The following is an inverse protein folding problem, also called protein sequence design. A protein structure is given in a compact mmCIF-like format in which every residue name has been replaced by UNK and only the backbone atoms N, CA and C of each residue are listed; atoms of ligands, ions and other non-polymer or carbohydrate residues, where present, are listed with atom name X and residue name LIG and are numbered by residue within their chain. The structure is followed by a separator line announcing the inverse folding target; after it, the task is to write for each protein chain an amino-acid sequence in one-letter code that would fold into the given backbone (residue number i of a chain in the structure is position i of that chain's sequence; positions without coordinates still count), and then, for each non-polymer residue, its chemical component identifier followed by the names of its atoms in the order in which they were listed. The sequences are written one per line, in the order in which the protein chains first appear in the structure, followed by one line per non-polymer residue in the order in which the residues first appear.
data_IF_768202082267
#
_entry.id   IF_768202082267
#
_cell.length_a   1.000
_cell.length_b   1.000
_cell.length_c   1.000
_cell.angle_alpha   90.00
_cell.angle_beta   90.00
_cell.angle_gamma   90.00
#
_symmetry.space_group_name_H-M   'P 1'
#
loop_
_entity.id
_entity.type
_entity.pdbx_description
1 polymer ?
#
# COMPACT_ATOMS: atom_id res chain seq x y z
N UNK A 1 4.73 -8.44 -5.95
CA UNK A 1 3.31 -8.35 -7.21
C UNK A 1 3.64 -8.80 -8.43
N UNK A 2 4.91 -7.76 -8.95
CA UNK A 2 5.25 -8.36 -10.45
C UNK A 2 5.51 -9.36 -10.92
N UNK A 3 6.72 -10.28 -10.03
CA UNK A 3 7.24 -11.74 -10.50
C UNK A 3 5.93 -12.76 -10.52
N UNK A 4 4.88 -12.56 -9.21
CA UNK A 4 3.93 -13.50 -8.95
C UNK A 4 2.47 -13.44 -10.18
N UNK A 5 2.36 -12.07 -10.70
CA UNK A 5 2.08 -11.69 -12.17
C UNK A 5 2.49 -12.95 -13.25
N UNK A 6 3.47 -12.55 -13.25
CA UNK A 6 4.19 -13.27 -14.36
C UNK A 6 3.84 -15.02 -14.40
N UNK A 7 4.18 -15.31 -12.88
CA UNK A 7 3.86 -16.81 -12.36
C UNK A 7 2.67 -16.93 -12.35
N UNK A 8 1.48 -15.85 -13.22
CA UNK A 8 0.19 -16.44 -12.84
C UNK A 8 -0.90 -16.49 -11.56
N UNK A 9 -0.40 -15.98 -10.63
CA UNK A 9 -0.54 -16.23 -9.10
C UNK A 9 -1.28 -15.02 -8.80
N UNK A 10 -2.74 -14.55 -9.43
CA UNK A 10 -3.50 -13.63 -9.39
C UNK A 10 -4.33 -13.46 -7.78
N UNK A 11 -4.26 -14.62 -7.45
CA UNK A 11 -4.85 -14.35 -6.00
C UNK A 11 -4.11 -14.28 -4.84
N UNK A 12 -2.66 -14.95 -5.07
CA UNK A 12 -1.72 -14.50 -3.99
C UNK A 12 -1.24 -12.61 -3.81
N UNK A 13 -0.88 -11.86 -5.20
CA UNK A 13 -1.19 -10.56 -5.22
C UNK A 13 -2.56 -10.15 -4.53
N UNK A 14 -3.98 -10.57 -5.13
CA UNK A 14 -5.09 -10.15 -3.99
C UNK A 14 -5.37 -10.18 -2.60
N UNK A 15 -4.52 -11.18 -2.42
CA UNK A 15 -4.21 -11.59 -0.72
C UNK A 15 -2.96 -10.35 -0.09
N UNK A 16 -2.18 -10.28 -1.38
CA UNK A 16 -1.00 -9.74 -0.55
C UNK A 16 -1.54 -8.15 -0.13
N UNK A 17 -2.08 -7.56 -1.61
CA UNK A 17 -2.37 -6.19 -1.64
C UNK A 17 -3.47 -5.90 -0.22
N UNK A 18 -4.47 -6.91 -0.24
CA UNK A 18 -5.73 -6.16 1.05
C UNK A 18 -4.50 -6.93 2.19
N UNK A 19 -3.66 -7.75 2.34
CA UNK A 19 -2.95 -7.79 3.67
C UNK A 19 -1.99 -6.57 3.37
N UNK A 20 -1.35 -5.72 2.77
CA UNK A 20 -0.98 -4.46 3.37
C UNK A 20 -1.68 -3.19 3.61
N UNK A 21 -3.08 -3.45 3.27
CA UNK A 21 -4.02 -2.66 3.41
C UNK A 21 -3.98 -2.69 5.13
N UNK A 22 -5.06 -4.05 4.83
CA UNK A 22 -4.86 -3.94 6.59
C UNK A 22 -4.12 -3.76 7.45
N UNK A 23 -2.97 -4.18 7.03
CA UNK A 23 -1.15 -4.20 8.35
C UNK A 23 -1.44 -2.56 7.98
N UNK A 24 -1.50 -1.46 7.28
CA UNK A 24 -0.99 -0.47 7.67
C UNK A 24 -2.34 0.52 8.15
N UNK A 25 -3.74 -0.32 8.18
CA UNK A 25 -4.57 0.60 8.78
C UNK A 25 -4.77 -0.31 10.48
N UNK A 26 -4.62 -0.85 10.62
CA UNK A 26 -5.10 -1.95 11.72
C UNK A 26 -3.64 -1.98 12.36
N UNK A 27 -2.58 -2.88 12.16
CA UNK A 27 -1.54 -3.19 12.87
C UNK A 27 -1.05 -2.13 13.05
N UNK A 28 -0.11 -1.40 11.86
CA UNK A 28 0.54 -0.35 12.46
C UNK A 28 -0.20 0.86 12.78
N UNK A 29 -1.38 1.13 12.35
CA UNK A 29 -1.66 2.16 13.45
C UNK A 29 -2.18 1.74 14.84
N UNK A 30 -2.29 0.79 15.19
CA UNK A 30 -2.58 0.20 16.33
C UNK A 30 -1.50 -0.39 17.04
N UNK A 31 -0.37 -0.91 16.25
CA UNK A 31 0.86 -0.42 17.34
C UNK A 31 0.97 0.57 17.49
N UNK A 32 1.03 1.95 16.90
CA UNK A 32 1.51 3.30 16.98
C UNK A 32 0.38 4.24 18.08
N UNK A 33 -0.95 3.78 18.06
CA UNK A 33 -1.29 4.21 19.20
C UNK A 33 -0.91 3.25 20.42
N UNK A 34 -0.73 1.88 20.81
CA UNK A 34 -0.64 1.05 21.33
C UNK A 34 0.69 1.81 22.22
N UNK A 35 2.04 1.81 21.70
CA UNK A 35 3.07 2.37 21.88
C UNK A 35 3.14 3.64 22.24
N UNK A 36 2.41 4.67 21.51
CA UNK A 36 2.41 6.23 21.88
C UNK A 36 1.55 6.20 23.05
N UNK A 37 0.75 5.68 22.95
CA UNK A 37 -0.29 5.75 24.41
C UNK A 37 0.20 5.45 25.47
N UNK A 38 1.61 4.89 25.48
CA UNK A 38 2.20 4.71 26.75
C UNK A 38 2.73 5.31 27.15
N UNK A 39 3.12 6.27 26.06
CA UNK A 39 3.60 7.32 26.79
C UNK A 39 3.28 8.85 26.59
N UNK A 40 2.56 8.87 26.03
CA UNK A 40 1.81 9.90 25.61
C UNK A 40 -0.04 9.53 25.89
N UNK A 41 -0.65 10.44 26.96
CA UNK A 41 -2.15 10.43 27.12
C UNK A 41 -3.00 10.27 26.58
N UNK A 42 -2.80 11.54 25.25
CA UNK A 42 -3.37 12.38 24.34
C UNK A 42 -2.25 12.36 23.19
N UNK A 43 -2.59 11.78 21.97
CA UNK A 43 -1.97 12.12 20.83
C UNK A 43 -2.59 13.03 20.05
N UNK A 44 -1.78 14.30 19.52
CA UNK A 44 -2.32 14.72 18.65
C UNK A 44 -1.69 14.56 17.35
N UNK A 45 -3.16 14.70 16.17
CA UNK A 45 -2.25 14.81 15.17
C UNK A 45 -3.10 15.89 14.05
N UNK A 46 -2.25 16.51 13.26
CA UNK A 46 -2.57 17.36 12.41
C UNK A 46 -3.53 16.90 11.55
N UNK A 47 -4.77 17.71 11.49
CA UNK A 47 -6.02 17.10 10.80
C UNK A 47 -5.79 17.72 9.36
N UNK A 48 -4.84 18.80 8.72
CA UNK A 48 -4.80 19.01 7.51
C UNK A 48 -3.85 17.81 6.78
N UNK A 49 -3.06 17.20 7.54
CA UNK A 49 -2.08 16.42 6.52
C UNK A 49 -2.84 15.11 6.74
N UNK A 50 -3.71 14.67 8.21
CA UNK A 50 -4.54 12.87 7.70
C UNK A 50 -5.02 12.92 7.33
N UNK A 51 -6.43 13.79 7.16
CA UNK A 51 -7.49 13.57 6.55
C UNK A 51 -7.06 13.52 5.17
N UNK A 52 -6.66 13.80 4.46
CA UNK A 52 -6.57 13.39 2.95
C UNK A 52 -6.53 12.25 2.98
N UNK A 53 -4.73 11.53 3.43
CA UNK A 53 -4.25 10.28 3.58
C UNK A 53 -5.46 9.43 3.89
N UNK A 54 -6.15 8.96 4.72
CA UNK A 54 -7.14 8.48 5.49
C UNK A 54 -8.03 8.54 4.31
N UNK A 55 -8.88 8.96 3.77
CA UNK A 55 -9.78 9.52 2.74
C UNK A 55 -9.58 8.69 1.84
N UNK A 56 -7.99 8.78 0.93
CA UNK A 56 -8.00 7.74 -0.05
C UNK A 56 -7.31 6.27 0.20
N UNK A 57 -6.83 6.17 1.44
CA UNK A 57 -7.15 4.59 2.29
C UNK A 57 -8.39 4.04 2.46
N UNK A 58 -9.11 5.00 2.65
CA UNK A 58 -10.56 4.26 3.10
C UNK A 58 -11.40 4.06 0.99
N UNK A 59 -11.13 5.29 0.69
CA UNK A 59 -11.76 5.17 -0.97
C UNK A 59 -11.22 3.74 -1.82
N UNK A 60 -9.93 3.59 -1.89
CA UNK A 60 -9.38 2.49 -2.26
C UNK A 60 -9.61 1.14 -1.38
N UNK A 61 -10.06 1.10 -0.27
CA UNK A 61 -10.66 -0.11 0.67
C UNK A 61 -12.61 -0.10 -0.28
N UNK A 62 -13.37 1.13 0.02
CA UNK A 62 -14.33 0.78 -0.87
C UNK A 62 -14.14 0.13 -1.77
N UNK A 63 -13.68 0.66 -3.30
CA UNK A 63 -13.23 0.54 -4.45
C UNK A 63 -13.16 -0.91 -4.91
N UNK A 64 -11.78 -1.25 -3.48
CA UNK A 64 -11.69 -3.31 -3.57
C UNK A 64 -13.06 -3.66 -2.92
N UNK A 65 -13.61 -3.50 -1.93
CA UNK A 65 -14.79 -4.03 -1.56
C UNK A 65 -15.81 -4.10 -2.55
N UNK A 66 -15.95 -3.15 -3.47
CA UNK A 66 -17.38 -3.25 -4.24
C UNK A 66 -17.42 -4.09 -5.33
N UNK A 67 -16.25 -4.96 -5.95
CA UNK A 67 -16.03 -6.17 -7.26
C UNK A 67 -16.20 -7.27 -5.86
N UNK A 68 -15.56 -7.19 -4.58
CA UNK A 68 -15.48 -8.51 -3.65
C UNK A 68 -17.21 -8.60 -3.20
N UNK A 69 -17.86 -7.60 -3.20
CA UNK A 69 -19.18 -7.98 -2.94
C UNK A 69 -20.26 -8.18 -3.69
N UNK A 70 -19.83 -7.92 -5.04
CA UNK A 70 -20.65 -8.14 -6.03
C UNK A 70 -20.60 -10.13 -6.57
N UNK A 71 -19.12 -10.15 -6.27
CA UNK A 71 -18.69 -11.53 -6.57
C UNK A 71 -19.80 -12.68 -5.40
N UNK A 72 -19.16 -11.73 -4.53
CA UNK A 72 -20.44 -12.67 -3.37
C UNK A 72 -21.85 -12.48 -3.21
N UNK A 73 -22.12 -11.84 -3.62
CA UNK A 73 -24.02 -11.92 -3.78
C UNK A 73 -24.77 -12.12 -4.79
N UNK A 74 -23.60 -13.06 -6.18
CA UNK A 74 -23.96 -14.14 -7.10
C UNK A 74 -24.88 -13.52 -7.81
N UNK A 75 -25.27 -12.12 -8.07
CA UNK A 75 -26.45 -11.11 -9.37
C UNK A 75 -25.46 -11.31 -10.44
N UNK A 76 -25.18 -12.12 -10.76
CA UNK A 76 -24.66 -12.17 -12.57
C UNK A 76 -25.95 -12.05 -13.11
N UNK A 77 -26.41 -10.60 -13.32
CA UNK A 77 -27.04 -10.80 -14.37
C UNK A 77 -25.86 -10.20 -15.33
N UNK A 78 -25.44 -11.26 -16.19
CA UNK A 78 -24.62 -11.22 -17.65
C UNK A 78 -22.98 -11.40 -17.14
N UNK A 79 -22.73 -12.44 -17.08
CA UNK A 79 -21.52 -12.65 -17.74
C UNK A 79 -19.83 -12.08 -17.47
N UNK A 80 -19.28 -13.37 -16.71
CA UNK A 80 -17.51 -13.35 -16.71
C UNK A 80 -16.92 -12.04 -17.11
N UNK A 81 -17.20 -11.78 -18.81
CA UNK A 81 -16.77 -10.56 -19.13
C UNK A 81 -17.06 -8.88 -18.29
N UNK A 82 -18.40 -9.17 -17.77
CA UNK A 82 -18.60 -7.57 -17.05
C UNK A 82 -17.84 -7.18 -15.78
N UNK A 83 -16.96 -8.42 -15.30
CA UNK A 83 -16.39 -8.19 -14.10
C UNK A 83 -14.94 -7.51 -14.37
N UNK A 84 -14.53 -8.42 -15.26
CA UNK A 84 -13.06 -7.52 -15.46
C UNK A 84 -13.37 -6.21 -16.23
N UNK A 85 -14.18 -5.88 -16.83
CA UNK A 85 -14.70 -4.58 -17.12
C UNK A 85 -14.69 -3.33 -16.04
N UNK A 86 -15.79 -4.02 -14.77
CA UNK A 86 -15.54 -3.20 -13.54
C UNK A 86 -14.19 -3.16 -13.37
N UNK A 87 -13.73 -4.00 -13.05
CA UNK A 87 -12.56 -4.22 -12.32
C UNK A 87 -11.23 -3.06 -13.06
N UNK A 88 -11.64 -3.01 -14.31
CA UNK A 88 -10.43 -2.21 -14.75
C UNK A 88 -11.26 -0.38 -14.95
N UNK A 89 -12.63 -0.69 -15.03
CA UNK A 89 -12.93 0.88 -14.45
C UNK A 89 -12.61 1.26 -13.26
N UNK A 90 -12.95 0.81 -12.42
CA UNK A 90 -12.46 1.15 -10.84
C UNK A 90 -10.66 1.35 -10.54
N UNK A 91 -9.83 0.37 -11.22
CA UNK A 91 -8.77 0.50 -11.52
C UNK A 91 -8.02 1.98 -12.38
N UNK A 92 -8.72 2.40 -12.92
CA UNK A 92 -8.81 3.72 -13.64
C UNK A 92 -9.07 4.87 -13.10
N UNK A 93 -10.05 4.87 -12.33
CA UNK A 93 -10.70 6.01 -11.37
C UNK A 93 -9.74 5.70 -10.52
N UNK A 94 -9.42 5.20 -9.43
CA UNK A 94 -8.43 4.97 -8.81
C UNK A 94 -7.01 5.81 -9.33
N UNK A 95 -6.96 5.44 -10.60
CA UNK A 95 -5.83 5.90 -11.00
C UNK A 95 -6.19 7.46 -11.31
N UNK A 96 -6.59 7.87 -11.64
CA UNK A 96 -7.02 9.21 -12.38
C UNK A 96 -6.96 9.86 -10.56
N UNK A 97 -7.47 9.86 -9.53
CA UNK A 97 -7.66 10.08 -8.33
C UNK A 97 -6.35 10.21 -7.48
N UNK A 98 -5.78 9.34 -7.44
CA UNK A 98 -4.40 8.65 -7.27
C UNK A 98 -3.39 9.83 -7.85
N UNK A 99 -3.56 10.19 -9.22
CA UNK A 99 -2.92 11.35 -9.56
C UNK A 99 -3.17 12.75 -8.95
N UNK A 100 -4.63 13.37 -9.35
CA UNK A 100 -5.35 14.51 -8.96
C UNK A 100 -4.74 14.40 -7.29
N UNK A 101 -4.99 13.96 -6.41
CA UNK A 101 -3.80 13.33 -4.99
C UNK A 101 -2.54 14.28 -4.99
N UNK A 102 -1.74 13.30 -6.22
CA UNK A 102 -0.20 13.61 -6.49
C UNK A 102 -0.07 14.83 -6.95
N UNK A 103 -0.64 15.69 -7.31
CA UNK A 103 -0.92 16.86 -7.99
C UNK A 103 -1.36 17.76 -6.89
N UNK A 104 -2.67 17.18 -5.76
CA UNK A 104 -2.50 18.35 -4.79
C UNK A 104 -1.49 18.22 -3.49
N UNK A 105 -0.88 17.32 -3.39
CA UNK A 105 0.24 16.85 -2.75
C UNK A 105 1.76 17.35 -2.91
N UNK A 106 2.20 17.48 -4.58
CA UNK A 106 3.40 18.12 -4.78
C UNK A 106 3.19 19.59 -5.34
N UNK A 107 2.17 20.19 -5.73
CA UNK A 107 2.16 21.45 -5.99
C UNK A 107 0.94 22.37 -5.27
N UNK A 108 -0.12 21.99 -5.13
CA UNK A 108 -1.35 23.01 -4.19
C UNK A 108 -1.26 23.41 -2.42
N UNK A 109 -0.52 22.06 -1.71
CA UNK A 109 -0.17 21.54 -0.45
C UNK A 109 1.05 21.04 0.29
N UNK A 110 2.02 21.40 -0.58
CA UNK A 110 3.53 21.17 -0.57
C UNK A 110 3.69 21.49 0.73
N UNK A 111 3.83 22.54 1.40
CA UNK A 111 3.61 23.11 2.71
C UNK A 111 3.41 22.47 3.95
N UNK A 112 2.14 21.93 3.38
CA UNK A 112 1.39 21.06 4.62
C UNK A 112 2.18 19.80 4.91
N UNK A 113 2.63 18.81 3.95
CA UNK A 113 3.45 17.58 3.44
C UNK A 113 4.99 18.05 4.18
N UNK A 114 6.02 18.90 3.85
CA UNK A 114 7.14 19.20 4.54
C UNK A 114 7.23 19.79 5.67
N UNK A 115 6.15 20.41 6.37
CA UNK A 115 6.15 20.73 7.83
C UNK A 115 5.75 19.55 8.40
N UNK A 116 5.55 18.84 7.92
CA UNK A 116 4.93 17.12 8.56
C UNK A 116 6.21 16.21 8.78
N UNK A 117 7.30 16.55 8.52
CA UNK A 117 8.43 15.68 8.56
C UNK A 117 8.96 16.84 10.28
N UNK A 118 8.66 17.58 10.87
CA UNK A 118 9.04 18.65 11.78
C UNK A 118 8.62 18.61 13.03
N UNK A 119 7.44 17.73 13.08
CA UNK A 119 7.02 17.11 14.73
C UNK A 119 7.47 16.39 15.46
N UNK A 120 8.88 16.25 15.58
CA UNK A 120 9.44 15.14 15.68
C UNK A 120 10.72 14.92 16.58
N UNK A 121 11.71 16.12 15.89
CA UNK A 121 12.80 16.53 16.98
C UNK A 121 13.30 17.93 16.78
N UNK A 122 13.32 18.40 17.98
CA UNK A 122 14.18 19.95 18.57
C UNK A 122 15.12 20.22 17.24
N UNK A 123 15.62 21.11 16.76
CA UNK A 123 16.96 21.83 16.54
C UNK A 123 17.99 20.66 16.08
N UNK A 124 18.05 19.73 15.81
CA UNK A 124 19.09 19.13 14.39
C UNK A 124 19.44 19.83 13.14
N UNK A 125 19.81 20.72 12.73
CA UNK A 125 19.97 20.85 11.08
C UNK A 125 19.78 19.67 10.52
N UNK A 126 18.69 19.33 9.51
CA UNK A 126 18.79 18.24 8.49
C UNK A 126 20.39 18.17 7.98
N UNK A 127 21.34 17.63 8.07
CA UNK A 127 22.48 17.72 7.56
C UNK A 127 22.20 16.33 6.69
N UNK A 128 22.12 16.48 5.04
CA UNK A 128 21.94 15.44 3.99
C UNK A 128 23.36 13.84 5.05
N UNK A 129 22.03 12.66 4.97
CA UNK A 129 23.50 11.76 6.22
C UNK A 129 23.62 10.82 5.16
N UNK A 130 23.12 11.02 3.57
CA UNK A 130 23.92 10.95 2.41
C UNK A 130 24.25 11.73 1.32
N UNK A 131 25.15 11.49 0.51
CA UNK A 131 25.57 12.00 -0.79
C UNK A 131 24.06 11.60 -1.74
N UNK A 132 24.25 12.22 -2.95
CA UNK A 132 22.92 11.87 -3.68
C UNK A 132 23.76 10.25 -4.69
N UNK A 133 25.33 10.91 -4.43
CA UNK A 133 25.35 9.42 -5.43
C UNK A 133 25.60 8.26 -4.40
N UNK A 134 25.86 8.13 -2.90
CA UNK A 134 25.82 7.08 -2.74
C UNK A 134 24.22 6.63 -2.29
N UNK A 135 23.15 7.47 -2.25
CA UNK A 135 21.86 7.14 -2.61
C UNK A 135 21.53 6.34 -3.93
N UNK A 136 21.75 6.75 -4.89
CA UNK A 136 21.92 6.08 -5.87
C UNK A 136 22.41 4.75 -5.76
N UNK A 137 23.22 4.89 -5.73
CA UNK A 137 24.12 3.41 -5.42
C UNK A 137 23.38 2.40 -4.92
N UNK A 138 23.09 2.86 -3.32
CA UNK A 138 22.64 2.31 -2.11
C UNK A 138 21.07 1.83 -2.76
N UNK A 139 20.60 2.80 -3.74
CA UNK A 139 19.39 2.60 -4.32
C UNK A 139 18.75 0.95 -5.17
N UNK A 140 20.08 0.94 -6.12
CA UNK A 140 20.53 0.05 -7.04
C UNK A 140 20.73 -1.01 -6.54
N UNK A 141 21.44 -1.58 -5.51
CA UNK A 141 21.76 -2.55 -3.92
C UNK A 141 20.80 -2.78 -3.85
N UNK A 142 19.97 -2.21 -3.17
CA UNK A 142 18.66 -2.50 -2.41
C UNK A 142 17.57 -3.52 -3.22
N UNK A 143 17.38 -2.36 -4.69
CA UNK A 143 16.86 -2.80 -5.64
C UNK A 143 16.84 -4.94 -6.33
N UNK A 144 18.03 -4.80 -6.29
CA UNK A 144 18.62 -5.95 -7.05
C UNK A 144 18.71 -7.02 -5.99
N UNK A 145 19.35 -6.30 -4.07
CA UNK A 145 18.86 -7.49 -3.42
C UNK A 145 17.46 -7.91 -3.15
N UNK A 146 16.09 -6.88 -3.31
CA UNK A 146 15.04 -7.28 -2.89
C UNK A 146 14.44 -8.00 -4.08
N UNK A 147 14.95 -7.47 -5.25
CA UNK A 147 14.71 -8.28 -6.60
C UNK A 147 14.43 -10.02 -6.20
N UNK A 148 16.06 -10.54 -6.20
CA UNK A 148 16.68 -11.63 -6.04
C UNK A 148 15.32 -12.37 -4.50
N UNK A 149 15.75 -11.54 -3.40
CA UNK A 149 14.77 -12.28 -2.47
C UNK A 149 13.12 -12.35 -2.95
N UNK A 150 12.88 -11.37 -3.78
CA UNK A 150 11.28 -11.75 -4.42
C UNK A 150 11.02 -12.66 -5.00
N UNK A 151 12.19 -13.24 -5.86
CA UNK A 151 12.28 -14.84 -6.86
C UNK A 151 12.31 -15.94 -5.72
N UNK A 152 13.08 -16.03 -4.80
CA UNK A 152 13.22 -16.70 -3.62
C UNK A 152 11.59 -17.28 -2.92
N UNK A 153 11.02 -16.20 -2.82
CA UNK A 153 9.95 -15.80 -1.69
C UNK A 153 8.71 -16.63 -2.97
N UNK A 154 8.66 -16.27 -4.03
CA UNK A 154 7.49 -16.65 -4.81
C UNK A 154 7.90 -18.35 -5.24
N UNK A 155 9.28 -18.91 -5.68
CA UNK A 155 9.66 -19.98 -5.53
C UNK A 155 8.97 -21.03 -4.37
N UNK A 156 9.55 -20.67 -3.06
CA UNK A 156 8.99 -20.53 -2.52
C UNK A 156 7.89 -21.10 -0.72
N UNK A 157 7.27 -20.24 -1.89
CA UNK A 157 5.46 -20.21 -1.29
C UNK A 157 4.50 -21.58 -2.58
N UNK A 158 5.20 -21.22 -3.40
CA UNK A 158 4.79 -22.99 -4.03
C UNK A 158 5.39 -24.26 -3.59
N UNK A 159 6.59 -24.34 -3.62
CA UNK A 159 6.88 -25.58 -2.95
C UNK A 159 6.40 -25.33 -1.29
N UNK A 160 6.14 -24.96 -0.34
CA UNK A 160 5.74 -25.08 0.73
C UNK A 160 4.23 -25.27 0.46
N UNK A 161 3.02 -24.40 -0.18
CA UNK A 161 2.00 -24.58 -0.52
C UNK A 161 1.42 -26.64 -1.18
N UNK A 162 2.82 -26.55 -1.60
CA UNK A 162 2.80 -28.55 -2.17
C UNK A 162 2.88 -29.15 -0.88
N UNK A 163 3.56 -28.79 -0.11
CA UNK A 163 4.33 -29.57 1.41
C UNK A 163 3.33 -29.43 2.20
N UNK A 164 2.24 -28.48 2.46
CA UNK A 164 1.37 -28.05 3.52
C UNK A 164 0.39 -28.41 3.14
N UNK A 165 -0.26 -28.81 1.92
CA UNK A 165 -1.65 -28.64 0.66
C UNK A 165 -2.52 -27.55 1.33
N UNK A 166 -2.31 -26.77 0.90
CA UNK A 166 -2.70 -25.56 1.28
C UNK A 166 -3.05 -25.18 -0.75
N UNK A 167 -4.00 -24.81 -1.14
CA UNK A 167 -4.23 -24.46 -2.35
C UNK A 167 -3.81 -23.03 -2.55
N UNK A 168 -2.69 -22.87 -3.60
CA UNK A 168 -2.43 -21.77 -4.35
C UNK A 168 -2.74 -21.03 -5.46
N UNK A 169 -3.93 -21.93 -5.40
CA UNK A 169 -5.10 -21.35 -6.66
C UNK A 169 -6.61 -21.37 -5.96
#
# INVERSE_FOLDING_TARGET
AIIAIRENMLRLVQLSLLGSILSNLLLVLGCGFFFGGLKHKIQGFSRDSVAPTSGLLLLGVMTMLLPAVLHSTHTEIHGDSSDVGLSRFSSAVLLLMYLAYLHFQLNTHKELFDDGDDDGDGEDDEVPEITFWAGMLWLGVFTIFISVLSDYIVDTIEGTAKSVGIPVS
#
